data_IF_836401443161
#
_entry.id   IF_836401443161
#
_cell.length_a   1.000
_cell.length_b   1.000
_cell.length_c   1.000
_cell.angle_alpha   90.00
_cell.angle_beta   90.00
_cell.angle_gamma   90.00
#
_symmetry.space_group_name_H-M   'P 1'
#
loop_
_entity.id
_entity.type
_entity.pdbx_description
1 polymer ?
#
# COMPACT_ATOMS: atom_id res chain seq x y z
N UNK A 1 4.82 -4.92 -22.52
CA UNK A 1 4.05 -5.71 -21.12
C UNK A 1 2.88 -4.64 -20.93
N UNK A 2 1.64 -5.38 -21.29
CA UNK A 2 0.38 -4.88 -21.20
C UNK A 2 -0.30 -4.61 -19.74
N UNK A 3 -1.22 -3.55 -19.86
CA UNK A 3 -1.87 -3.41 -18.29
C UNK A 3 -2.30 -4.87 -17.73
N UNK A 4 -3.02 -5.82 -18.94
CA UNK A 4 -3.67 -6.85 -18.48
C UNK A 4 -3.05 -8.02 -18.08
N UNK A 5 -1.77 -7.47 -18.07
CA UNK A 5 -0.46 -8.86 -17.94
C UNK A 5 -0.83 -8.48 -15.80
N UNK A 6 -0.44 -7.64 -15.62
CA UNK A 6 -0.67 -7.09 -14.36
C UNK A 6 -2.12 -7.56 -13.53
N UNK A 7 -2.76 -7.25 -14.14
CA UNK A 7 -4.75 -7.59 -14.23
C UNK A 7 -3.94 -9.35 -13.47
N UNK A 8 -4.08 -10.46 -14.96
CA UNK A 8 -3.70 -11.26 -14.91
C UNK A 8 -2.87 -12.07 -13.22
N UNK A 9 -2.16 -11.12 -13.20
CA UNK A 9 -1.52 -11.50 -12.03
C UNK A 9 -1.83 -11.42 -10.40
N UNK A 10 -2.90 -10.09 -10.57
CA UNK A 10 -3.12 -9.85 -9.01
C UNK A 10 -4.89 -10.89 -9.06
N UNK A 11 -5.00 -11.71 -10.45
CA UNK A 11 -6.49 -12.29 -10.62
C UNK A 11 -7.17 -13.23 -9.24
N UNK A 12 -6.28 -14.09 -9.29
CA UNK A 12 -6.54 -14.28 -7.78
C UNK A 12 -5.35 -14.68 -6.38
N UNK A 13 -4.95 -13.19 -6.30
CA UNK A 13 -4.26 -12.47 -5.38
C UNK A 13 -5.66 -12.41 -4.39
N UNK A 14 -5.27 -13.10 -2.91
CA UNK A 14 -6.12 -13.23 -2.03
C UNK A 14 -6.10 -11.73 -0.57
N UNK A 15 -6.84 -10.53 -1.40
CA UNK A 15 -6.13 -8.98 -0.44
C UNK A 15 -6.79 -9.65 0.93
N UNK A 16 -8.08 -10.00 0.98
CA UNK A 16 -8.51 -10.19 2.21
C UNK A 16 -7.20 -10.64 3.34
N UNK A 17 -6.89 -12.23 3.04
CA UNK A 17 -5.72 -12.49 3.74
C UNK A 17 -4.55 -11.76 3.84
N UNK A 18 -3.70 -10.71 2.99
CA UNK A 18 -2.53 -10.30 2.89
C UNK A 18 -3.25 -8.64 4.06
N UNK A 19 -4.43 -8.03 3.61
CA UNK A 19 -4.54 -7.11 4.82
C UNK A 19 -4.86 -7.73 6.29
N UNK A 20 -5.19 -8.98 6.18
CA UNK A 20 -5.25 -9.19 7.81
C UNK A 20 -4.05 -9.35 8.48
N UNK A 21 -2.65 -9.74 7.38
CA UNK A 21 -2.01 -10.03 8.45
C UNK A 21 -0.81 -8.55 8.34
N UNK A 22 -1.41 -7.74 7.90
CA UNK A 22 -0.51 -6.05 7.92
C UNK A 22 -0.80 -5.53 8.98
N UNK A 23 -0.07 -5.21 9.49
CA UNK A 23 0.91 -4.88 11.11
C UNK A 23 1.14 -3.15 10.97
N UNK A 24 0.60 -2.17 11.82
CA UNK A 24 0.80 -0.60 12.25
C UNK A 24 1.97 -0.09 11.91
N UNK A 25 3.47 -1.05 11.98
CA UNK A 25 4.52 -0.94 11.94
C UNK A 25 5.24 -1.25 10.80
N UNK A 26 4.21 -1.87 10.26
CA UNK A 26 4.49 -2.17 8.73
C UNK A 26 3.83 -1.29 7.85
N UNK A 27 2.76 -0.67 7.98
CA UNK A 27 2.39 0.84 7.90
C UNK A 27 3.10 1.92 7.50
N UNK A 28 3.65 2.28 8.89
CA UNK A 28 4.42 3.58 9.14
C UNK A 28 5.75 2.82 8.55
N UNK A 29 6.47 2.05 8.15
CA UNK A 29 7.62 1.85 7.32
C UNK A 29 7.68 1.72 6.08
N UNK A 30 6.31 1.01 5.64
CA UNK A 30 5.62 1.56 3.93
C UNK A 30 5.67 3.21 3.80
N UNK A 31 5.10 3.77 5.21
CA UNK A 31 4.57 5.07 4.93
C UNK A 31 6.13 6.57 4.95
N UNK A 32 7.16 5.78 5.43
CA UNK A 32 7.87 6.41 5.55
C UNK A 32 9.06 5.95 4.17
N UNK A 33 8.96 5.50 3.33
CA UNK A 33 9.94 5.29 2.14
C UNK A 33 9.86 6.00 1.35
N UNK A 34 10.46 6.73 0.81
CA UNK A 34 10.61 7.55 -0.61
C UNK A 34 10.74 6.74 -1.79
N UNK A 35 10.89 5.60 -1.94
CA UNK A 35 10.14 5.08 -3.00
C UNK A 35 9.43 3.66 -3.10
N UNK A 36 8.06 3.81 -3.03
CA UNK A 36 7.15 2.85 -2.64
C UNK A 36 7.39 1.53 -3.68
N UNK A 37 7.48 0.53 -3.04
CA UNK A 37 7.11 -0.93 -4.37
C UNK A 37 5.56 -0.96 -4.37
N UNK A 38 5.13 -2.25 -4.74
CA UNK A 38 3.89 -2.55 -5.21
C UNK A 38 3.62 -3.05 -3.63
N UNK A 39 3.85 -4.28 -2.93
CA UNK A 39 3.51 -4.47 -1.57
C UNK A 39 3.41 -3.19 -0.74
N UNK A 40 4.60 -2.14 -0.79
CA UNK A 40 3.77 -0.98 -0.07
C UNK A 40 2.67 -0.24 -0.04
N UNK A 41 2.58 -0.05 -1.62
CA UNK A 41 1.41 0.14 -2.09
C UNK A 41 0.12 -0.68 -1.19
N UNK A 42 -0.02 -2.11 -1.26
CA UNK A 42 -0.84 -2.37 -1.36
C UNK A 42 -1.02 -2.65 0.14
N UNK A 43 -0.05 -1.92 1.02
CA UNK A 43 0.31 -1.92 2.86
C UNK A 43 -0.69 -0.95 2.96
N UNK A 44 -0.54 0.51 2.38
CA UNK A 44 -0.78 2.00 2.90
C UNK A 44 -2.22 1.74 1.85
N UNK A 45 -2.55 0.80 1.32
CA UNK A 45 -4.13 0.68 1.07
C UNK A 45 -5.15 -0.41 2.12
N UNK A 46 -4.26 -0.89 2.99
CA UNK A 46 -4.94 -2.29 4.02
C UNK A 46 -6.09 -0.69 4.88
N UNK A 47 -7.04 -1.65 5.33
CA UNK A 47 -7.91 -0.81 6.09
C UNK A 47 -7.19 -0.23 7.44
N UNK A 48 -6.10 -1.14 8.20
CA UNK A 48 -5.06 -0.77 9.15
C UNK A 48 -4.42 1.05 8.68
N UNK A 49 -4.03 1.12 7.63
CA UNK A 49 -3.60 2.31 6.99
C UNK A 49 -4.27 3.85 6.96
N UNK A 50 -5.88 3.89 7.39
CA UNK A 50 -6.65 3.91 7.80
C UNK A 50 -6.62 5.56 8.58
N UNK A 51 -5.60 4.79 10.00
CA UNK A 51 -5.25 5.66 10.49
C UNK A 51 -4.39 6.53 10.54
N UNK A 52 -3.76 6.44 9.52
CA UNK A 52 -2.38 6.84 8.40
C UNK A 52 -2.58 8.19 7.19
N UNK A 53 -3.77 7.97 6.88
CA UNK A 53 -4.46 8.69 6.05
C UNK A 53 -3.81 10.51 6.10
N UNK A 54 -4.26 11.19 6.93
CA UNK A 54 -3.61 12.36 7.46
C UNK A 54 -1.65 12.31 6.74
N UNK A 55 -1.18 11.75 7.72
CA UNK A 55 -0.15 11.99 7.33
C UNK A 55 0.55 11.28 5.95
N UNK A 56 -0.40 10.72 5.33
CA UNK A 56 0.00 10.30 3.79
C UNK A 56 -0.28 11.61 2.94
N UNK A 57 -1.30 12.54 3.36
CA UNK A 57 -1.85 13.15 2.50
C UNK A 57 -0.36 14.60 3.02
N UNK A 58 0.10 14.67 4.17
CA UNK A 58 0.85 15.45 4.01
C UNK A 58 2.14 15.22 3.81
N UNK A 59 2.17 13.65 3.54
CA UNK A 59 3.10 13.26 2.89
C UNK A 59 3.69 13.54 1.39
N UNK A 60 2.34 13.64 0.86
CA UNK A 60 1.95 13.83 -0.94
C UNK A 60 2.07 15.36 -0.75
N UNK A 61 1.45 16.27 0.14
CA UNK A 61 1.58 17.34 -0.49
C UNK A 61 3.38 17.92 -0.38
N UNK A 62 4.34 17.12 0.47
CA UNK A 62 5.88 17.50 0.81
C UNK A 62 6.42 17.27 -0.78
N UNK A 63 5.50 16.55 -1.79
CA UNK A 63 6.62 15.53 -3.05
C UNK A 63 6.31 16.34 -3.93
N UNK A 64 5.25 17.35 -3.89
CA UNK A 64 4.67 18.35 -4.57
C UNK A 64 5.20 19.67 -4.64
#
# INVERSE_FOLDING_TARGET
MTFYTYIQQYRDFDFANFFSGITIEAVSRSLAKDTLNISDFLTLLSPRASEYLELMAHKANRLT
#
